data_IF_057816385173
#
_entry.id   IF_057816385173
#
_cell.length_a   1.000
_cell.length_b   1.000
_cell.length_c   1.000
_cell.angle_alpha   90.00
_cell.angle_beta   90.00
_cell.angle_gamma   90.00
#
_symmetry.space_group_name_H-M   'P 1'
#
loop_
_entity.id
_entity.type
_entity.pdbx_description
1 polymer ?
#
# COMPACT_ATOMS: atom_id res chain seq x y z
N UNK A 1 -8.05 68.25 36.18
CA UNK A 1 -8.98 68.12 35.12
C UNK A 1 -8.90 66.53 35.06
N UNK A 2 -9.75 65.81 35.86
CA UNK A 2 -9.46 64.69 36.23
C UNK A 2 -11.20 63.67 35.64
N UNK A 3 -11.37 63.11 34.92
CA UNK A 3 -12.47 62.59 34.54
C UNK A 3 -12.54 60.88 35.46
N UNK A 4 -13.90 60.83 36.00
CA UNK A 4 -13.86 59.40 36.42
C UNK A 4 -14.86 58.58 35.77
N UNK A 5 -13.66 56.73 35.52
CA UNK A 5 -14.40 55.81 34.93
C UNK A 5 -15.31 55.02 35.93
N UNK A 6 -16.41 55.37 35.21
CA UNK A 6 -17.77 54.48 35.85
C UNK A 6 -17.59 52.78 35.50
N UNK A 7 -17.41 52.26 36.20
CA UNK A 7 -17.39 50.68 36.16
C UNK A 7 -18.86 50.63 36.34
N UNK A 8 -19.43 49.77 35.04
CA UNK A 8 -20.69 49.13 34.97
C UNK A 8 -20.22 47.37 35.17
N UNK A 9 -20.93 46.83 36.64
CA UNK A 9 -20.72 45.80 36.77
C UNK A 9 -22.23 45.32 35.78
N UNK A 10 -22.00 44.41 34.97
CA UNK A 10 -22.67 43.45 33.70
C UNK A 10 -22.79 42.16 34.84
N UNK A 11 -23.71 41.69 35.38
CA UNK A 11 -23.88 40.56 35.78
C UNK A 11 -24.45 39.31 34.83
N UNK A 12 -23.51 38.45 34.13
CA UNK A 12 -24.12 37.56 33.71
C UNK A 12 -24.38 36.51 34.17
N UNK A 13 -25.67 36.34 34.12
CA UNK A 13 -26.68 34.89 34.98
C UNK A 13 -26.38 33.82 33.90
N UNK A 14 -25.47 33.02 34.36
CA UNK A 14 -25.18 31.75 33.69
C UNK A 14 -26.10 30.44 34.43
N UNK A 15 -27.46 30.68 33.05
CA UNK A 15 -28.42 29.83 33.60
C UNK A 15 -27.50 28.26 32.87
N UNK A 16 -27.16 27.41 34.24
CA UNK A 16 -27.05 25.81 33.66
C UNK A 16 -27.45 25.39 33.39
N UNK A 17 -27.54 24.91 31.75
CA UNK A 17 -28.11 23.81 31.34
C UNK A 17 -27.51 23.06 31.30
N UNK A 18 -27.55 22.18 32.28
CA UNK A 18 -26.84 20.80 32.58
C UNK A 18 -27.45 19.80 31.54
N UNK A 19 -26.81 19.52 30.39
CA UNK A 19 -27.36 18.49 29.13
C UNK A 19 -26.37 17.08 29.98
N UNK A 20 -27.05 16.45 30.78
CA UNK A 20 -26.43 15.00 30.85
C UNK A 20 -25.98 14.11 29.39
N UNK A 21 -24.69 14.55 29.36
CA UNK A 21 -24.29 13.79 28.05
C UNK A 21 -24.15 12.08 28.51
N UNK A 22 -25.41 11.61 28.39
CA UNK A 22 -25.69 10.21 28.00
C UNK A 22 -24.78 9.38 27.10
N UNK A 23 -23.31 9.68 27.36
CA UNK A 23 -22.34 8.76 26.43
C UNK A 23 -23.23 7.36 26.34
N UNK A 24 -23.67 7.31 25.82
CA UNK A 24 -24.12 5.83 25.04
C UNK A 24 -23.12 4.84 24.26
N UNK A 25 -22.20 4.45 24.70
CA UNK A 25 -21.28 3.92 24.78
C UNK A 25 -22.42 2.54 24.25
N UNK A 26 -22.66 2.59 22.76
CA UNK A 26 -22.93 1.75 21.59
C UNK A 26 -21.93 0.55 21.37
N UNK A 27 -21.80 -0.52 22.00
CA UNK A 27 -21.16 -1.33 21.94
C UNK A 27 -21.04 -1.52 20.02
N UNK A 28 -19.27 -1.67 20.10
CA UNK A 28 -18.66 -1.28 19.10
C UNK A 28 -18.85 -3.06 18.70
N UNK A 29 -19.82 -3.54 17.85
CA UNK A 29 -19.96 -4.56 17.00
C UNK A 29 -19.06 -4.55 16.53
N UNK A 30 -17.40 -5.35 16.70
CA UNK A 30 -16.67 -5.49 15.66
C UNK A 30 -17.50 -7.20 15.17
N UNK A 31 -17.92 -6.74 14.30
CA UNK A 31 -18.34 -7.78 13.03
C UNK A 31 -17.23 -7.69 12.17
N UNK A 32 -16.60 -7.81 12.35
CA UNK A 32 -15.20 -8.26 11.88
C UNK A 32 -15.16 -9.66 11.29
N UNK A 33 -15.27 -9.66 10.18
CA UNK A 33 -15.30 -11.12 9.37
C UNK A 33 -13.69 -11.24 8.38
N UNK A 34 -13.25 -11.91 8.13
CA UNK A 34 -11.90 -12.21 7.56
C UNK A 34 -11.71 -13.37 6.63
N UNK A 35 -11.40 -13.45 5.46
CA UNK A 35 -11.27 -14.40 4.47
C UNK A 35 -10.04 -14.86 4.40
N UNK A 36 -8.66 -14.43 4.91
CA UNK A 36 -7.56 -14.93 4.72
C UNK A 36 -7.21 -16.26 5.55
N UNK A 37 -8.32 -16.29 6.88
CA UNK A 37 -7.27 -17.44 7.43
C UNK A 37 -7.88 -18.77 7.73
N UNK A 38 -9.08 -18.62 6.59
CA UNK A 38 -9.26 -20.25 6.40
C UNK A 38 -9.66 -20.30 4.89
N UNK A 39 -9.62 -19.39 4.14
CA UNK A 39 -10.31 -19.13 2.92
C UNK A 39 -11.74 -18.63 2.38
N UNK A 40 -12.09 -18.51 3.68
CA UNK A 40 -13.99 -18.76 3.39
C UNK A 40 -13.87 -17.48 4.67
N UNK A 41 -14.99 -16.72 4.42
CA UNK A 41 -15.57 -15.29 5.14
C UNK A 41 -15.85 -16.37 6.76
N UNK A 42 -15.34 -16.09 8.01
CA UNK A 42 -15.44 -16.44 9.37
C UNK A 42 -15.35 -15.30 9.82
N UNK A 43 -16.17 -15.23 11.23
CA UNK A 43 -15.44 -14.07 12.12
C UNK A 43 -14.16 -14.27 13.02
N UNK A 44 -13.71 -13.04 13.28
CA UNK A 44 -12.00 -12.95 14.02
C UNK A 44 -11.83 -14.27 15.04
N UNK A 45 -12.84 -14.05 15.71
CA UNK A 45 -13.04 -14.80 17.35
C UNK A 45 -13.17 -16.39 16.90
N UNK A 46 -13.55 -16.96 15.64
CA UNK A 46 -13.27 -18.06 15.47
C UNK A 46 -11.90 -18.77 14.10
N UNK A 47 -11.05 -17.83 14.17
CA UNK A 47 -10.34 -18.00 13.19
C UNK A 47 -9.48 -18.34 13.84
N UNK A 48 -8.41 -19.46 13.60
CA UNK A 48 -7.72 -20.25 13.27
C UNK A 48 -5.79 -19.54 13.90
N UNK A 49 -5.73 -18.38 13.41
CA UNK A 49 -4.89 -17.62 13.50
C UNK A 49 -4.75 -16.09 14.45
N UNK A 50 -3.67 -15.57 14.64
CA UNK A 50 -3.65 -14.28 15.28
C UNK A 50 -3.82 -13.44 14.27
N UNK A 51 -5.01 -12.89 14.28
CA UNK A 51 -5.00 -11.52 13.09
C UNK A 51 -5.79 -10.44 13.60
N UNK A 52 -5.21 -9.38 12.98
CA UNK A 52 -5.31 -8.08 12.65
C UNK A 52 -6.24 -7.56 11.77
N UNK A 53 -6.93 -6.78 12.28
CA UNK A 53 -7.78 -6.18 10.88
C UNK A 53 -7.79 -4.33 11.00
N UNK A 54 -7.37 -3.93 9.90
CA UNK A 54 -7.45 -2.17 9.94
C UNK A 54 -8.48 -2.05 9.06
N UNK A 55 -9.37 -1.53 10.08
CA UNK A 55 -10.57 -1.72 8.99
C UNK A 55 -10.89 0.09 7.86
N UNK A 56 -11.75 0.17 6.79
CA UNK A 56 -11.25 1.43 6.82
C UNK A 56 -12.00 2.38 7.47
N UNK A 57 -12.61 2.36 8.29
CA UNK A 57 -12.50 3.82 9.29
C UNK A 57 -11.51 4.03 10.11
N UNK A 58 -10.66 2.98 10.07
CA UNK A 58 -9.32 2.99 10.72
C UNK A 58 -8.47 4.18 9.63
N UNK A 59 -8.36 3.13 8.45
CA UNK A 59 -7.57 4.31 7.36
C UNK A 59 -7.98 5.65 7.03
N UNK A 60 -9.40 5.77 6.92
CA UNK A 60 -9.56 7.00 7.21
C UNK A 60 -9.38 8.00 8.20
N UNK A 61 -9.87 7.73 9.84
CA UNK A 61 -9.49 8.31 10.98
C UNK A 61 -8.24 9.00 11.31
N UNK A 62 -7.25 7.69 11.21
CA UNK A 62 -5.50 7.91 11.31
C UNK A 62 -4.89 8.93 9.86
N UNK A 63 -5.89 8.48 8.84
CA UNK A 63 -5.08 9.64 7.93
C UNK A 63 -3.65 9.29 7.19
N UNK A 64 -3.86 7.96 6.85
CA UNK A 64 -2.45 7.35 6.75
C UNK A 64 -2.03 7.71 5.42
N UNK A 65 -0.87 8.26 4.62
CA UNK A 65 -0.27 8.53 3.65
C UNK A 65 -0.36 7.90 2.46
N UNK A 66 0.47 6.63 3.15
CA UNK A 66 0.57 5.23 1.86
C UNK A 66 0.13 3.93 3.12
N UNK A 67 0.39 2.76 2.49
CA UNK A 67 -0.57 1.08 2.99
C UNK A 67 1.11 1.12 4.42
N UNK A 68 2.60 1.42 4.28
CA UNK A 68 3.16 0.89 5.07
C UNK A 68 3.08 1.79 5.82
N UNK A 69 2.54 2.90 6.30
CA UNK A 69 2.26 3.77 8.05
C UNK A 69 1.02 3.02 8.24
N UNK A 70 -0.01 2.66 7.76
CA UNK A 70 -1.38 1.25 8.28
C UNK A 70 -1.14 0.49 8.57
N UNK A 71 0.17 -0.15 7.82
CA UNK A 71 0.68 -1.22 8.62
C UNK A 71 2.05 -1.82 9.60
N UNK A 72 2.66 -0.16 9.83
CA UNK A 72 3.10 -0.14 10.78
C UNK A 72 2.85 -0.18 12.35
N UNK A 73 1.31 0.39 12.57
CA UNK A 73 0.69 0.53 13.47
C UNK A 73 0.22 -1.09 14.08
N UNK A 74 0.69 -2.08 13.36
CA UNK A 74 0.13 -3.00 13.81
C UNK A 74 0.80 -4.42 14.34
N UNK A 75 0.79 -4.85 15.07
CA UNK A 75 1.77 -5.03 16.84
C UNK A 75 2.31 -6.09 15.79
N UNK A 76 3.72 -6.30 15.72
CA UNK A 76 4.35 -7.40 15.07
C UNK A 76 4.89 -7.40 13.58
N UNK A 77 4.03 -6.44 13.15
CA UNK A 77 5.02 -6.29 11.89
C UNK A 77 6.01 -4.89 11.55
N UNK A 78 7.26 -5.13 11.25
CA UNK A 78 8.16 -4.16 10.92
C UNK A 78 8.16 -3.99 9.85
N UNK A 79 8.07 -2.58 9.36
CA UNK A 79 8.30 -2.00 8.04
C UNK A 79 9.99 -1.67 7.73
N UNK A 80 10.71 -2.45 7.56
CA UNK A 80 12.02 -2.25 7.60
C UNK A 80 12.23 -0.82 6.36
N UNK A 81 12.83 0.42 6.56
CA UNK A 81 12.18 1.24 5.61
C UNK A 81 13.33 0.96 4.30
N UNK A 82 13.06 1.07 3.45
CA UNK A 82 13.79 0.47 2.10
C UNK A 82 15.01 0.89 2.34
N UNK A 83 15.86 0.90 2.64
CA UNK A 83 16.96 1.60 2.44
C UNK A 83 18.13 1.54 0.74
N UNK A 84 17.08 0.87 -0.26
CA UNK A 84 17.24 0.32 -1.49
C UNK A 84 17.36 1.74 -1.77
N UNK A 85 17.89 1.99 -3.33
CA UNK A 85 17.76 3.57 -4.19
C UNK A 85 16.38 3.11 -4.65
N UNK A 86 15.41 2.34 -4.43
CA UNK A 86 14.22 2.18 -5.28
C UNK A 86 13.09 2.21 -3.55
N UNK A 87 13.70 2.98 -2.70
CA UNK A 87 12.75 2.70 -1.64
C UNK A 87 11.38 1.58 -1.34
N UNK A 88 11.88 0.59 -1.92
CA UNK A 88 11.22 -0.44 -1.94
C UNK A 88 10.56 -1.05 -0.56
N UNK A 89 9.48 -1.63 0.11
CA UNK A 89 8.98 -1.71 1.92
C UNK A 89 9.56 -3.16 1.85
N UNK A 90 10.31 -3.12 2.83
CA UNK A 90 10.75 -4.69 3.55
C UNK A 90 9.10 -5.25 4.69
N UNK A 91 8.54 -5.49 4.28
CA UNK A 91 7.53 -6.01 5.78
C UNK A 91 7.67 -7.47 5.54
N UNK A 92 8.39 -7.38 7.14
CA UNK A 92 8.54 -8.26 8.37
C UNK A 92 7.43 -8.52 9.05
N UNK A 93 7.21 -9.63 9.14
CA UNK A 93 5.98 -10.80 10.33
C UNK A 93 6.62 -11.32 11.79
N UNK A 94 7.05 -10.71 12.58
CA UNK A 94 7.49 -11.54 14.02
C UNK A 94 9.24 -11.43 13.54
N UNK A 95 9.93 -10.86 12.81
CA UNK A 95 11.02 -10.83 12.75
C UNK A 95 11.77 -12.36 11.62
N UNK A 96 10.67 -12.31 10.72
CA UNK A 96 10.72 -13.32 10.01
C UNK A 96 10.74 -12.52 8.53
N UNK A 97 11.82 -12.86 7.89
CA UNK A 97 11.91 -12.54 6.71
C UNK A 97 11.11 -12.08 5.61
N UNK A 98 11.18 -10.35 4.90
CA UNK A 98 10.03 -10.37 4.15
C UNK A 98 9.71 -10.85 2.98
N UNK A 99 10.65 -12.10 2.79
CA UNK A 99 10.58 -13.10 1.33
C UNK A 99 9.42 -14.26 1.74
N UNK A 100 9.43 -14.28 3.53
CA UNK A 100 8.22 -14.66 4.37
C UNK A 100 6.93 -14.40 4.52
N UNK A 101 6.48 -13.08 4.11
CA UNK A 101 5.39 -12.21 4.21
C UNK A 101 4.95 -12.25 2.98
N UNK A 102 3.64 -12.79 2.47
CA UNK A 102 2.73 -13.14 1.26
C UNK A 102 1.84 -12.06 1.83
N UNK A 103 1.64 -11.58 0.23
CA UNK A 103 1.22 -10.23 0.11
C UNK A 103 0.12 -10.89 -1.09
N UNK A 104 -1.42 -10.30 -0.77
CA UNK A 104 -2.33 -10.62 -1.46
C UNK A 104 -2.93 -9.02 -1.95
N UNK A 105 -4.41 -9.21 -3.00
CA UNK A 105 -4.74 -8.16 -2.90
C UNK A 105 -6.09 -9.56 -3.40
N UNK A 106 -7.53 -8.67 -2.54
CA UNK A 106 -8.26 -9.82 -3.08
C UNK A 106 -8.49 -11.52 -2.92
N UNK A 107 -7.46 -11.95 -1.95
CA UNK A 107 -6.82 -13.41 -2.14
C UNK A 107 -6.03 -13.53 -3.17
N UNK A 108 -5.64 -12.57 -3.88
CA UNK A 108 -4.69 -12.83 -5.18
C UNK A 108 -3.44 -12.45 -4.95
N UNK A 109 -2.58 -13.69 -5.17
CA UNK A 109 -0.90 -13.23 -5.12
C UNK A 109 -0.34 -12.30 -5.81
N UNK A 110 0.72 -11.25 -5.04
CA UNK A 110 0.90 -10.15 -5.55
C UNK A 110 2.78 -10.34 -6.11
N UNK A 111 3.03 -11.55 -5.53
CA UNK A 111 4.74 -11.45 -5.81
C UNK A 111 4.48 -12.83 -7.10
N UNK A 112 5.97 -11.81 -7.88
CA UNK A 112 5.95 -12.38 -8.93
C UNK A 112 6.84 -13.77 -8.49
N UNK A 113 6.29 -14.66 -9.68
CA UNK A 113 6.86 -16.06 -9.53
C UNK A 113 8.85 -15.74 -9.73
N UNK A 114 8.98 -16.35 -8.17
CA UNK A 114 10.17 -16.32 -7.96
C UNK A 114 10.97 -14.81 -7.63
N UNK A 115 11.96 -15.04 -6.64
CA UNK A 115 12.38 -13.46 -5.86
C UNK A 115 13.71 -13.26 -7.17
N UNK A 116 12.87 -13.24 -8.23
CA UNK A 116 14.47 -12.78 -9.18
C UNK A 116 13.81 -11.26 -9.36
N UNK A 117 14.68 -10.37 -8.51
CA UNK A 117 14.54 -9.25 -8.55
C UNK A 117 15.88 -8.89 -9.30
N UNK A 118 16.34 -8.06 -10.24
CA UNK A 118 17.43 -7.75 -10.35
C UNK A 118 17.81 -6.73 -9.31
N UNK A 119 19.12 -6.48 -9.24
CA UNK A 119 19.79 -5.90 -8.89
C UNK A 119 19.44 -4.52 -8.62
N UNK A 120 18.85 -3.99 -7.48
CA UNK A 120 18.65 -2.55 -7.47
C UNK A 120 17.25 -2.29 -7.31
N UNK A 121 16.08 -3.19 -7.45
CA UNK A 121 14.69 -3.65 -6.99
C UNK A 121 15.16 -4.51 -5.90
N UNK A 122 14.62 -3.76 -4.91
CA UNK A 122 14.07 -4.19 -3.68
C UNK A 122 12.59 -4.60 -3.50
N UNK A 123 12.20 -5.22 -2.68
CA UNK A 123 10.97 -5.97 -2.75
C UNK A 123 9.18 -5.46 -3.48
N UNK A 124 9.85 -5.85 -4.82
CA UNK A 124 8.47 -5.74 -6.01
C UNK A 124 7.28 -5.79 -6.03
N UNK A 125 6.76 -7.19 -4.55
CA UNK A 125 5.61 -7.62 -4.17
C UNK A 125 4.51 -6.16 -3.75
N UNK A 126 5.35 -5.19 -3.22
CA UNK A 126 4.62 -3.82 -2.75
C UNK A 126 4.80 -2.74 -3.89
N UNK A 127 5.26 -2.69 -4.76
CA UNK A 127 5.32 -1.65 -5.97
C UNK A 127 4.02 -1.40 -6.42
N UNK A 128 3.00 -2.03 -6.43
CA UNK A 128 1.47 -1.79 -7.28
C UNK A 128 0.86 -1.96 -6.18
N UNK A 129 0.09 -1.28 -5.13
CA UNK A 129 -0.46 -1.46 -3.87
C UNK A 129 -1.71 -0.65 -4.39
N UNK A 130 -3.08 -0.73 -4.25
CA UNK A 130 -4.26 -0.32 -4.11
C UNK A 130 -4.38 1.07 -3.59
N UNK A 131 -4.86 2.71 -3.87
CA UNK A 131 -4.48 3.26 -3.34
C UNK A 131 -5.51 3.28 -1.74
N UNK A 132 -5.01 3.79 -1.21
CA UNK A 132 -6.12 3.28 0.38
C UNK A 132 -7.88 3.87 0.48
N UNK A 133 -7.87 5.01 -0.70
CA UNK A 133 -9.51 5.01 -0.70
C UNK A 133 -10.34 3.97 -1.68
N UNK A 134 -9.27 2.68 -2.12
CA UNK A 134 -9.90 1.87 -2.73
C UNK A 134 -10.06 0.26 -1.63
N UNK A 135 -9.38 0.18 -0.89
CA UNK A 135 -9.16 -0.41 0.14
C UNK A 135 -10.56 -0.53 1.30
N UNK A 136 -11.13 -1.59 1.51
CA UNK A 136 -11.89 -1.96 2.29
C UNK A 136 -11.57 -2.34 3.43
N UNK A 137 -10.50 -3.36 3.72
CA UNK A 137 -10.00 -3.24 4.73
C UNK A 137 -8.54 -4.17 5.22
N UNK A 138 -7.66 -4.30 5.36
CA UNK A 138 -6.33 -5.46 5.60
C UNK A 138 -6.42 -6.07 6.44
N UNK A 139 -6.06 -7.01 6.40
CA UNK A 139 -6.09 -8.39 7.24
C UNK A 139 -4.48 -8.90 6.89
N UNK A 140 -4.30 -8.81 8.39
CA UNK A 140 -2.81 -9.50 8.58
C UNK A 140 -3.13 -10.54 9.65
N UNK A 141 -2.73 -11.53 8.85
CA UNK A 141 -2.29 -13.04 9.58
C UNK A 141 -1.23 -13.00 10.35
N UNK A 142 -0.59 -13.16 11.56
CA UNK A 142 0.91 -13.51 11.97
C UNK A 142 0.58 -15.14 12.52
N UNK A 143 1.80 -15.23 11.84
CA UNK A 143 2.23 -17.06 11.70
C UNK A 143 1.95 -17.53 10.61
N UNK A 144 2.26 -18.88 10.66
CA UNK A 144 3.02 -19.80 9.51
C UNK A 144 1.31 -20.24 8.68
N UNK A 145 1.11 -19.67 7.57
CA UNK A 145 0.14 -19.93 6.67
C UNK A 145 0.47 -20.74 5.49
N UNK A 146 1.52 -21.73 5.19
CA UNK A 146 2.13 -22.50 4.56
C UNK A 146 0.73 -23.48 3.84
N UNK A 147 0.00 -23.75 4.64
CA UNK A 147 -0.82 -25.14 4.28
C UNK A 147 -1.67 -24.71 3.51
N UNK A 148 -2.29 -23.31 3.60
CA UNK A 148 -3.16 -22.45 2.55
C UNK A 148 -2.70 -21.68 1.18
N UNK A 149 -1.40 -21.15 1.92
CA UNK A 149 -0.73 -20.27 0.60
C UNK A 149 0.59 -20.71 0.34
N UNK A 150 1.39 -21.66 0.97
CA UNK A 150 2.69 -22.31 0.01
C UNK A 150 3.71 -21.83 0.98
N UNK A 151 5.00 -22.15 0.13
CA UNK A 151 6.40 -21.84 1.09
C UNK A 151 6.27 -19.82 1.82
N UNK A 152 5.91 -18.97 0.91
CA UNK A 152 5.65 -17.57 0.83
C UNK A 152 5.48 -17.09 1.92
N UNK A 153 4.26 -18.09 2.61
CA UNK A 153 3.55 -17.26 4.22
C UNK A 153 4.19 -18.08 5.07
N UNK A 154 5.34 -18.16 5.57
CA UNK A 154 5.92 -18.86 6.79
C UNK A 154 6.07 -17.58 7.44
N UNK A 155 5.75 -16.44 7.23
CA UNK A 155 6.15 -15.50 8.41
C UNK A 155 4.78 -14.74 8.62
N UNK A 156 3.90 -15.02 7.82
CA UNK A 156 2.36 -14.41 7.81
C UNK A 156 1.88 -14.35 6.53
N UNK A 157 0.59 -14.02 5.96
CA UNK A 157 0.03 -13.12 5.03
C UNK A 157 -0.66 -11.86 5.29
N UNK A 158 -0.45 -11.11 4.26
CA UNK A 158 -1.23 -9.65 4.69
C UNK A 158 -1.92 -9.75 2.97
N UNK A 159 -3.53 -9.37 3.33
CA UNK A 159 -4.65 -9.66 2.60
C UNK A 159 -5.12 -8.10 2.21
N UNK A 160 -5.38 -7.81 1.42
CA UNK A 160 -5.32 -6.27 0.87
C UNK A 160 -6.85 -6.14 0.25
N UNK A 161 -7.94 -6.35 0.94
CA UNK A 161 -9.48 -6.32 0.79
C UNK A 161 -10.20 -5.00 -0.28
N UNK A 162 -10.33 -4.87 -1.39
CA UNK A 162 -10.58 -3.76 -2.34
C UNK A 162 -12.06 -3.66 -2.07
N UNK A 163 -12.35 -2.12 -2.36
CA UNK A 163 -14.09 -2.00 -1.53
C UNK A 163 -14.48 -3.15 -3.33
N UNK A 164 -16.14 -3.41 -2.79
CA UNK A 164 -16.92 -3.53 -3.75
C UNK A 164 -17.36 -2.46 -4.37
N UNK A 165 -17.90 -2.83 -5.62
CA UNK A 165 -18.57 -1.88 -6.84
C UNK A 165 -19.60 -1.12 -5.48
N UNK A 166 -19.76 0.30 -5.90
CA UNK A 166 -20.60 1.06 -5.19
C UNK A 166 -22.23 0.84 -5.70
N UNK A 167 -23.22 0.95 -4.85
CA UNK A 167 -24.44 1.00 -5.39
C UNK A 167 -24.81 2.57 -6.37
N UNK A 168 -23.90 3.60 -5.81
CA UNK A 168 -24.00 4.82 -6.28
C UNK A 168 -22.94 4.98 -6.67
N UNK A 169 -22.85 6.27 -8.07
CA UNK A 169 -21.36 7.14 -7.74
C UNK A 169 -20.70 7.95 -6.79
N UNK A 170 -19.73 7.21 -6.86
CA UNK A 170 -18.62 7.94 -5.68
C UNK A 170 -17.47 7.47 -6.08
N UNK A 171 -16.34 8.74 -5.52
CA UNK A 171 -14.90 8.78 -5.63
C UNK A 171 -14.07 9.61 -4.99
N UNK A 172 -12.70 9.22 -5.18
CA UNK A 172 -12.06 10.52 -3.97
C UNK A 172 -11.27 10.66 -4.95
N UNK A 173 -10.14 11.71 -5.03
CA UNK A 173 -8.97 12.49 -4.86
C UNK A 173 -8.29 12.78 -4.11
N UNK A 174 -7.03 12.08 -4.04
CA UNK A 174 -6.41 12.48 -2.72
C UNK A 174 -4.98 13.14 -3.13
N UNK A 175 -4.23 14.24 -3.11
CA UNK A 175 -3.11 14.26 -3.50
C UNK A 175 -1.99 14.68 -1.74
N UNK A 176 -1.30 13.92 -1.60
CA UNK A 176 -0.39 14.32 -0.79
C UNK A 176 0.80 14.41 -1.02
N UNK A 177 1.68 15.48 -0.16
CA UNK A 177 3.40 15.95 -0.13
C UNK A 177 3.76 15.95 1.02
N UNK A 178 4.77 15.11 0.29
CA UNK A 178 5.77 15.08 1.76
C UNK A 178 7.40 16.34 1.25
N UNK A 179 7.08 17.38 2.17
CA UNK A 179 8.75 18.11 1.86
C UNK A 179 9.41 17.87 3.10
N UNK A 180 10.30 17.99 2.62
CA UNK A 180 11.91 17.40 3.47
C UNK A 180 12.11 18.43 4.13
N UNK A 181 12.42 18.70 5.53
CA UNK A 181 13.01 19.60 5.91
C UNK A 181 14.37 19.85 6.28
N UNK A 182 14.62 18.55 5.97
CA UNK A 182 16.49 18.49 5.59
C UNK A 182 16.47 17.74 3.82
N UNK A 183 17.02 19.17 3.38
CA UNK A 183 17.09 19.51 1.96
C UNK A 183 18.11 18.18 0.94
N UNK A 184 18.81 17.57 1.90
CA UNK A 184 19.29 16.03 1.33
C UNK A 184 18.54 15.25 1.54
N UNK A 185 17.60 15.10 1.67
CA UNK A 185 16.48 14.71 1.60
C UNK A 185 15.54 14.62 0.57
N UNK A 186 15.18 14.01 -0.59
CA UNK A 186 14.06 14.02 -1.81
C UNK A 186 13.00 14.38 -1.31
N UNK A 187 11.75 15.44 -2.10
CA UNK A 187 10.49 15.55 -1.52
C UNK A 187 10.01 14.53 -2.28
N UNK A 188 8.75 14.01 -2.17
CA UNK A 188 7.55 13.13 -2.24
C UNK A 188 6.27 13.67 -2.60
N UNK A 189 5.90 13.15 -3.82
CA UNK A 189 4.47 13.70 -4.27
C UNK A 189 3.25 12.03 -4.45
N UNK A 190 2.24 11.98 -3.94
CA UNK A 190 1.49 10.84 -4.25
C UNK A 190 0.27 11.49 -4.25
N UNK A 191 -0.37 11.18 -5.76
CA UNK A 191 -1.74 11.62 -6.67
C UNK A 191 -2.00 10.05 -6.55
N UNK A 192 -3.88 10.20 -6.50
CA UNK A 192 -4.40 8.85 -6.09
C UNK A 192 -5.65 9.33 -6.41
N UNK A 193 -6.43 8.13 -7.21
CA UNK A 193 -7.87 8.32 -7.64
C UNK A 193 -8.47 6.76 -7.78
N UNK A 194 -10.18 7.15 -7.25
CA UNK A 194 -10.73 6.22 -7.03
C UNK A 194 -12.21 6.61 -7.66
N UNK A 195 -12.86 5.58 -8.32
CA UNK A 195 -14.49 6.11 -8.83
C UNK A 195 -15.23 4.63 -9.07
N UNK A 196 -16.41 4.67 -8.53
CA UNK A 196 -16.84 3.32 -8.20
C UNK A 196 -18.26 4.05 -8.29
N UNK A 197 -19.03 2.66 -9.76
CA UNK A 197 -20.60 3.55 -9.11
C UNK A 197 -21.02 2.37 -10.33
N UNK A 198 -22.46 1.87 -10.47
CA UNK A 198 -23.36 1.21 -11.65
C UNK A 198 -23.00 1.94 -12.70
N UNK A 199 -22.90 0.93 -13.62
CA UNK A 199 -23.08 1.31 -14.83
C UNK A 199 -24.86 1.30 -15.43
N UNK A 200 -25.08 -0.27 -14.94
CA UNK A 200 -26.29 -0.60 -15.26
C UNK A 200 -27.28 -1.21 -13.66
N UNK A 201 -27.60 -0.53 -13.14
CA UNK A 201 -28.66 -0.58 -12.15
C UNK A 201 -28.51 -2.13 -11.59
N UNK A 202 -28.22 -2.42 -10.26
CA UNK A 202 -28.30 -3.84 -9.93
C UNK A 202 -27.04 -5.11 -11.14
N UNK A 203 -27.16 -4.41 -12.09
CA UNK A 203 -26.68 -5.47 -12.55
C UNK A 203 -25.00 -5.38 -13.45
N UNK A 204 -24.50 -4.13 -13.62
CA UNK A 204 -23.24 -4.09 -14.02
C UNK A 204 -22.62 -2.88 -13.41
N UNK A 205 -21.58 -3.12 -13.00
CA UNK A 205 -21.10 -2.02 -12.02
C UNK A 205 -19.39 -1.38 -12.39
N UNK A 206 -18.58 -0.49 -12.07
CA UNK A 206 -17.54 0.27 -12.82
C UNK A 206 -16.87 0.32 -11.46
N UNK A 207 -15.58 0.04 -11.05
CA UNK A 207 -14.60 0.30 -10.48
C UNK A 207 -13.15 1.15 -11.26
N UNK A 208 -12.75 2.28 -11.08
CA UNK A 208 -11.29 3.21 -11.34
C UNK A 208 -10.82 2.56 -10.74
N UNK A 209 -9.33 2.87 -10.11
CA UNK A 209 -8.25 3.20 -9.57
C UNK A 209 -7.40 3.51 -9.97
N UNK A 210 -6.14 4.79 -9.65
CA UNK A 210 -5.28 4.91 -9.81
C UNK A 210 -4.21 5.84 -9.11
N UNK A 211 -3.04 5.71 -9.05
CA UNK A 211 -1.92 6.48 -8.42
C UNK A 211 -0.93 6.69 -9.16
N UNK A 212 -0.33 7.90 -9.05
CA UNK A 212 1.38 8.62 -9.48
C UNK A 212 1.73 9.06 -8.03
N UNK A 213 3.09 8.23 -8.52
CA UNK A 213 3.97 8.51 -6.89
C UNK A 213 5.14 9.49 -7.58
N UNK A 214 5.57 10.82 -7.74
CA UNK A 214 6.87 10.87 -7.90
C UNK A 214 7.75 11.24 -6.26
N UNK A 215 9.11 10.89 -6.97
CA UNK A 215 9.70 10.99 -5.38
C UNK A 215 11.23 11.84 -5.92
N UNK A 216 11.66 12.90 -5.72
CA UNK A 216 13.05 13.55 -6.14
C UNK A 216 14.14 12.72 -5.50
N UNK A 217 15.63 12.78 -6.03
CA UNK A 217 16.51 12.41 -5.39
C UNK A 217 17.24 12.83 -4.29
N UNK A 218 17.15 12.18 -3.20
CA UNK A 218 18.17 11.89 -1.84
C UNK A 218 19.53 12.08 -2.21
N UNK A 219 20.23 13.35 -1.57
CA UNK A 219 22.05 14.10 -2.22
C UNK A 219 22.30 14.08 -0.50
N UNK A 220 22.04 12.36 -0.10
CA UNK A 220 22.88 12.27 1.27
C UNK A 220 24.22 12.28 1.19
N UNK A 221 24.98 13.09 2.61
CA UNK A 221 26.49 12.85 2.29
C UNK A 221 26.67 12.25 4.01
N UNK A 222 28.13 11.68 4.27
CA UNK A 222 28.65 11.25 5.41
C UNK A 222 29.45 12.92 5.84
N UNK A 223 29.59 13.08 7.15
CA UNK A 223 29.84 13.78 7.88
C UNK A 223 31.36 14.54 7.15
N UNK A 224 32.10 14.05 6.38
CA UNK A 224 33.23 14.50 5.50
C UNK A 224 32.90 14.73 4.70
N UNK A 225 31.67 14.80 4.19
CA UNK A 225 31.82 15.09 2.78
C UNK A 225 31.69 14.41 1.94
N UNK A 226 31.84 13.01 2.24
CA UNK A 226 31.68 12.26 0.96
C UNK A 226 30.09 11.80 0.13
N UNK A 227 30.12 11.81 -0.90
CA UNK A 227 28.41 11.26 -0.98
C UNK A 227 28.31 9.63 -0.46
N UNK A 228 26.70 9.73 -0.08
CA UNK A 228 26.56 8.11 -0.08
C UNK A 228 25.98 7.78 -1.04
N UNK A 229 26.76 6.15 -1.29
CA UNK A 229 26.08 5.87 -2.72
C UNK A 229 24.91 5.82 -3.17
N UNK A 230 24.49 5.83 -4.13
CA UNK A 230 23.09 5.88 -5.38
C UNK A 230 22.81 4.54 -5.12
N UNK A 231 23.40 3.31 -4.25
CA UNK A 231 23.62 1.60 -4.48
C UNK A 231 22.90 1.18 -3.00
N UNK A 232 23.06 1.96 -2.17
CA UNK A 232 22.86 2.30 -0.69
C UNK A 232 21.45 2.41 -0.82
N UNK A 233 21.25 3.55 0.89
CA UNK A 233 20.68 3.75 1.61
C UNK A 233 19.74 5.37 0.76
N UNK A 234 20.44 6.23 -0.19
CA UNK A 234 20.35 7.30 -1.08
C UNK A 234 19.53 7.41 -1.95
N UNK A 235 17.93 7.00 -1.74
CA UNK A 235 17.02 6.76 -2.87
C UNK A 235 17.70 7.76 -4.24
N UNK A 236 17.19 7.15 -5.02
CA UNK A 236 17.28 7.89 -6.26
C UNK A 236 15.93 8.81 -6.75
N UNK A 237 15.59 9.57 -8.09
CA UNK A 237 14.88 10.36 -8.43
C UNK A 237 14.10 8.68 -9.31
N UNK A 238 12.74 8.80 -8.55
CA UNK A 238 11.55 7.83 -9.09
C UNK A 238 10.30 7.89 -9.47
N UNK A 239 9.68 7.32 -10.53
CA UNK A 239 8.17 7.77 -10.85
C UNK A 239 7.45 5.94 -10.41
N UNK A 240 6.37 6.10 -9.93
CA UNK A 240 5.82 5.23 -10.42
C UNK A 240 4.12 5.40 -10.59
N UNK A 241 3.28 4.61 -11.44
CA UNK A 241 2.25 4.81 -11.66
C UNK A 241 1.58 3.32 -11.79
N UNK A 242 0.19 3.67 -11.53
CA UNK A 242 -0.61 2.43 -11.31
C UNK A 242 -2.18 2.53 -11.60
N UNK A 243 -2.73 1.52 -12.39
CA UNK A 243 -4.07 1.87 -13.11
C UNK A 243 -4.66 0.74 -13.25
N UNK A 244 -5.57 0.92 -12.76
CA UNK A 244 -6.96 -0.56 -12.40
C UNK A 244 -8.03 -0.02 -12.65
N UNK A 245 -9.09 -1.10 -13.73
CA UNK A 245 -10.31 -1.04 -13.97
C UNK A 245 -11.23 -2.46 -13.59
N UNK A 246 -11.95 -2.58 -12.86
CA UNK A 246 -12.94 -3.33 -12.44
C UNK A 246 -14.29 -3.09 -13.22
N UNK A 247 -14.79 -4.20 -13.81
CA UNK A 247 -15.79 -4.42 -14.12
C UNK A 247 -16.62 -5.85 -13.35
N UNK A 248 -18.00 -5.42 -12.67
CA UNK A 248 -18.77 -7.03 -11.46
C UNK A 248 -19.83 -6.52 -12.63
N UNK A 249 -20.51 -7.39 -12.92
CA UNK A 249 -21.51 -8.10 -13.52
C UNK A 249 -22.38 -9.15 -12.56
N UNK A 250 -23.29 -8.71 -11.82
CA UNK A 250 -24.43 -9.65 -11.34
C UNK A 250 -25.47 -9.74 -11.66
N UNK A 251 -25.47 -10.99 -12.88
CA UNK A 251 -26.94 -11.45 -13.79
C UNK A 251 -27.90 -11.86 -12.30
N UNK A 252 -27.39 -12.50 -11.21
CA UNK A 252 -28.35 -12.95 -10.53
C UNK A 252 -27.95 -13.05 -9.30
N UNK A 253 -28.94 -12.69 -8.15
CA UNK A 253 -28.51 -12.63 -7.07
C UNK A 253 -27.65 -13.64 -6.45
N UNK A 254 -27.25 -14.36 -6.87
CA UNK A 254 -26.64 -15.72 -6.40
C UNK A 254 -25.11 -16.00 -7.02
N UNK A 255 -25.09 -14.98 -8.21
CA UNK A 255 -23.65 -15.12 -9.12
C UNK A 255 -23.34 -13.94 -9.21
N UNK A 256 -22.20 -13.83 -8.67
CA UNK A 256 -21.18 -12.63 -8.75
C UNK A 256 -20.00 -13.01 -10.15
N UNK A 257 -19.53 -11.95 -11.35
CA UNK A 257 -18.15 -12.02 -11.63
C UNK A 257 -17.99 -11.07 -12.10
N UNK A 258 -16.79 -11.10 -12.12
CA UNK A 258 -15.46 -10.14 -11.85
C UNK A 258 -14.23 -9.99 -13.13
N UNK A 259 -14.04 -9.02 -13.47
CA UNK A 259 -13.04 -8.84 -14.58
C UNK A 259 -12.28 -7.71 -13.92
N UNK A 260 -11.00 -7.80 -13.53
CA UNK A 260 -9.91 -6.55 -12.91
C UNK A 260 -8.84 -6.88 -14.01
N UNK A 261 -8.48 -5.94 -14.40
CA UNK A 261 -7.55 -5.30 -15.33
C UNK A 261 -6.60 -4.14 -14.44
N UNK A 262 -5.19 -4.24 -14.63
CA UNK A 262 -4.50 -3.67 -13.58
C UNK A 262 -3.13 -3.68 -14.69
N UNK A 263 -2.18 -2.02 -14.41
CA UNK A 263 -1.04 -2.18 -15.19
C UNK A 263 -0.46 -0.93 -14.34
N UNK A 264 0.77 -1.38 -13.93
CA UNK A 264 1.69 -0.46 -13.06
C UNK A 264 2.98 -0.46 -13.69
N UNK A 265 3.85 0.59 -13.45
CA UNK A 265 5.23 0.65 -13.92
C UNK A 265 5.68 1.52 -13.28
N UNK A 266 6.89 1.37 -12.95
CA UNK A 266 8.50 1.91 -11.66
C UNK A 266 9.23 2.24 -12.42
N UNK A 267 9.24 3.64 -12.74
CA UNK A 267 10.53 3.69 -13.28
C UNK A 267 11.91 4.54 -12.16
N UNK A 268 12.92 4.35 -11.93
CA UNK A 268 14.13 5.30 -11.71
C UNK A 268 15.44 5.38 -12.24
N UNK A 269 15.62 6.83 -11.63
CA UNK A 269 17.14 7.04 -12.53
C UNK A 269 18.28 5.83 -11.71
N UNK A 270 18.81 6.09 -13.24
CA UNK A 270 20.25 4.88 -12.51
C UNK A 270 21.29 5.40 -13.27
N UNK A 271 21.24 5.92 -13.69
CA UNK A 271 22.07 7.23 -14.68
C UNK A 271 23.40 7.63 -13.57
N UNK A 272 23.26 7.85 -12.37
CA UNK A 272 23.78 8.43 -11.57
C UNK A 272 24.81 7.45 -10.76
N UNK A 273 25.92 7.56 -10.31
CA UNK A 273 26.74 7.30 -9.62
C UNK A 273 26.61 5.77 -8.83
N UNK A 274 26.76 4.90 -9.31
CA UNK A 274 25.99 3.19 -8.76
C UNK A 274 27.34 2.77 -7.93
N UNK A 275 28.59 3.49 -7.87
CA UNK A 275 30.04 3.33 -6.93
C UNK A 275 30.03 4.05 -6.32
N UNK A 276 29.41 3.62 -5.06
CA UNK A 276 29.98 4.70 -3.81
C UNK A 276 30.67 4.17 -2.60
N UNK A 277 31.08 4.87 -1.92
CA UNK A 277 32.02 4.55 -0.43
C UNK A 277 31.15 3.00 0.66
N UNK A 278 30.27 2.14 0.28
CA UNK A 278 29.81 1.60 0.92
C UNK A 278 30.67 0.52 1.24
N UNK A 279 32.21 0.22 0.49
CA UNK A 279 32.83 -0.65 0.74
C UNK A 279 34.42 -0.06 1.47
N UNK A 280 33.94 1.10 1.79
CA UNK A 280 35.26 2.37 3.03
C UNK A 280 36.00 2.38 1.73
N UNK A 281 36.27 2.49 0.81
CA UNK A 281 36.98 2.75 -0.32
C UNK A 281 36.63 4.17 -1.09
N UNK A 282 37.15 5.03 -0.79
CA UNK A 282 37.14 6.45 -1.38
C UNK A 282 36.97 6.76 -2.96
N UNK A 283 36.12 5.82 -3.68
CA UNK A 283 36.26 5.55 -5.34
C UNK A 283 35.35 7.28 -5.30
N UNK A 284 35.96 8.06 -6.35
CA UNK A 284 34.88 9.28 -6.79
C UNK A 284 33.82 8.42 -7.93
N UNK A 285 32.62 9.20 -7.92
CA UNK A 285 32.09 8.91 -8.60
C UNK A 285 32.26 8.79 -10.14
N UNK A 286 33.15 8.29 -10.60
CA UNK A 286 33.33 8.80 -11.90
C UNK A 286 32.05 8.01 -12.91
N UNK A 287 31.30 9.16 -13.63
CA UNK A 287 30.16 8.77 -14.11
C UNK A 287 30.38 7.21 -14.83
N UNK A 288 29.21 7.27 -15.46
CA UNK A 288 28.43 6.61 -16.47
C UNK A 288 29.07 5.54 -17.68
N UNK A 289 30.05 5.43 -17.63
CA UNK A 289 31.25 4.96 -18.25
C UNK A 289 31.38 3.16 -17.58
N UNK A 290 31.67 3.38 -16.14
CA UNK A 290 31.79 1.89 -15.30
C UNK A 290 30.53 1.30 -15.05
N UNK A 291 29.48 2.17 -15.15
CA UNK A 291 28.21 1.75 -14.89
C UNK A 291 27.93 0.89 -16.33
N UNK A 292 27.98 1.37 -17.20
CA UNK A 292 27.48 0.76 -18.49
C UNK A 292 28.69 -0.15 -18.65
N UNK A 293 30.02 -0.11 -18.34
CA UNK A 293 30.72 -1.53 -18.41
C UNK A 293 30.37 -2.74 -17.51
N UNK A 294 29.52 -2.31 -16.22
CA UNK A 294 29.15 -3.59 -15.32
C UNK A 294 27.35 -4.08 -16.03
N UNK A 295 27.19 -3.39 -17.52
CA UNK A 295 25.50 -4.12 -17.76
C UNK A 295 24.66 -3.21 -16.55
N UNK A 296 24.74 -2.13 -16.34
CA UNK A 296 23.49 -1.23 -15.41
C UNK A 296 23.14 -0.68 -16.82
N UNK A 297 21.57 -0.04 -16.79
CA UNK A 297 20.78 0.81 -17.41
C UNK A 297 20.88 1.78 -16.81
N UNK A 298 20.78 2.79 -17.68
CA UNK A 298 20.42 4.57 -17.32
C UNK A 298 19.39 4.44 -16.55
N UNK A 299 17.97 3.65 -16.71
CA UNK A 299 17.17 3.55 -16.20
C UNK A 299 16.47 2.03 -15.51
N UNK A 300 15.99 2.24 -14.70
CA UNK A 300 15.77 1.20 -13.51
C UNK A 300 13.95 0.51 -13.77
N UNK A 301 13.50 0.22 -14.76
CA UNK A 301 12.02 -0.24 -14.77
C UNK A 301 11.34 -1.61 -14.81
N UNK A 302 10.28 -1.67 -13.40
CA UNK A 302 9.69 -2.30 -13.51
C UNK A 302 8.36 -2.56 -13.72
N UNK A 303 7.43 -3.03 -14.51
CA UNK A 303 6.74 -3.28 -15.11
C UNK A 303 5.42 -4.39 -14.66
N UNK A 304 4.41 -4.50 -14.52
CA UNK A 304 3.06 -5.53 -14.34
C UNK A 304 1.93 -5.24 -14.87
N UNK A 305 1.62 -6.11 -15.27
CA UNK A 305 -0.12 -6.40 -16.35
C UNK A 305 -0.54 -7.14 -15.64
N UNK A 306 -1.76 -7.29 -15.01
CA UNK A 306 -2.31 -8.32 -14.72
C UNK A 306 -4.10 -7.99 -15.72
N UNK A 307 -4.51 -9.25 -15.30
CA UNK A 307 -6.14 -9.77 -15.68
C UNK A 307 -6.60 -10.58 -15.16
N UNK A 308 -7.74 -10.64 -14.24
CA UNK A 308 -8.28 -11.29 -13.67
C UNK A 308 -9.40 -11.75 -13.92
N UNK A 309 -9.97 -12.92 -14.26
CA UNK A 309 -11.89 -13.15 -13.99
C UNK A 309 -12.29 -14.10 -12.78
N UNK A 310 -13.16 -13.24 -11.90
CA UNK A 310 -13.41 -13.82 -10.74
C UNK A 310 -14.91 -14.03 -10.72
N UNK A 311 -15.34 -15.51 -10.46
CA UNK A 311 -16.81 -15.76 -9.94
C UNK A 311 -17.11 -16.31 -8.62
N UNK A 312 -17.98 -15.82 -8.02
CA UNK A 312 -18.56 -16.21 -6.89
C UNK A 312 -20.01 -16.57 -7.34
N UNK A 313 -20.50 -17.79 -6.42
CA UNK A 313 -21.70 -18.68 -6.80
C UNK A 313 -21.99 -19.38 -5.09
N UNK A 314 -23.46 -18.63 -5.00
CA UNK A 314 -23.82 -18.90 -3.32
C UNK A 314 -24.77 -20.20 -3.84
N UNK A 315 -24.18 -20.89 -4.02
CA UNK A 315 -25.24 -22.81 -4.29
C UNK A 315 -25.92 -23.09 -2.93
N UNK A 316 -26.87 -23.65 -3.18
CA UNK A 316 -27.44 -24.46 -1.77
C UNK A 316 -26.89 -25.12 -1.19
N UNK A 317 -25.59 -25.68 -1.35
CA UNK A 317 -24.70 -26.25 -0.63
C UNK A 317 -23.42 -25.52 0.10
N UNK A 318 -23.33 -24.07 -0.54
CA UNK A 318 -22.30 -23.39 0.25
C UNK A 318 -22.00 -22.07 -0.63
N UNK A 319 -20.92 -21.55 -0.60
CA UNK A 319 -20.43 -20.63 -1.93
C UNK A 319 -19.12 -21.47 -2.49
N UNK A 320 -18.87 -21.05 -3.90
CA UNK A 320 -18.02 -21.61 -4.76
C UNK A 320 -17.54 -20.15 -4.99
N UNK A 321 -16.08 -19.70 -4.94
CA UNK A 321 -15.31 -18.40 -5.24
C UNK A 321 -14.26 -19.62 -6.29
N UNK A 322 -14.61 -18.65 -7.49
CA UNK A 322 -13.08 -18.97 -8.54
C UNK A 322 -12.16 -17.81 -9.06
N UNK A 323 -11.54 -18.08 -9.23
CA UNK A 323 -10.30 -17.24 -10.17
C UNK A 323 -9.67 -17.65 -10.64
N UNK A 324 -9.20 -16.60 -12.04
CA UNK A 324 -8.62 -16.91 -12.88
C UNK A 324 -7.24 -15.57 -12.84
N UNK A 325 -6.27 -15.86 -12.86
CA UNK A 325 -5.43 -14.62 -13.01
C UNK A 325 -4.38 -14.93 -14.24
N UNK A 326 -3.62 -14.20 -14.69
CA UNK A 326 -2.95 -14.15 -15.83
C UNK A 326 -2.07 -12.77 -15.57
N UNK A 327 -0.83 -13.02 -14.97
CA UNK A 327 0.24 -11.65 -14.58
C UNK A 327 1.48 -11.68 -15.60
N UNK A 328 1.62 -10.12 -15.69
CA UNK A 328 3.18 -10.21 -16.20
C UNK A 328 4.04 -9.36 -15.89
N UNK A 329 4.75 -9.46 -15.27
CA UNK A 329 6.06 -8.67 -15.18
C UNK A 329 7.13 -8.61 -15.85
N UNK A 330 7.67 -7.43 -16.26
CA UNK A 330 9.06 -7.05 -16.51
C UNK A 330 9.95 -5.77 -15.79
N UNK A 331 11.20 -6.24 -15.76
CA UNK A 331 11.80 -5.71 -15.14
C UNK A 331 13.23 -5.70 -16.37
N UNK A 332 13.60 -4.15 -16.23
CA UNK A 332 14.76 -3.74 -16.77
C UNK A 332 15.79 -3.06 -16.09
N UNK A 333 16.82 -3.47 -16.03
CA UNK A 333 17.76 -2.66 -14.85
C UNK A 333 19.08 -3.04 -14.90
N UNK A 334 19.69 -4.27 -15.36
CA UNK A 334 20.91 -5.29 -15.58
C UNK A 334 20.91 -5.94 -16.95
N UNK A 335 21.75 -6.00 -17.60
CA UNK A 335 21.78 -6.82 -18.77
C UNK A 335 22.54 -8.07 -17.78
N UNK A 336 22.60 -9.26 -17.84
CA UNK A 336 23.59 -10.37 -17.34
C UNK A 336 23.93 -10.68 -17.98
#
# INVERSE_FOLDING_TARGET
>A
MSIPFARTALSCAMIGCSWTALAQNAPVTLNDTVVSASGFEQKITEAPASISVISREDLQQKRYNNLAQALGDVEGIDIGQGTGKTGGLNISIRGMPSQYTLILIDGRRQNAAGNVTPNGFNETSTSFMPPLSAIERIEVIRGPMSTLYGSDAMGGVINIITRKVAKEWTGSLTQDYTYQEDRDFGDTRNTSIYASGPLVDGLLGLQLRGSLFDREASDLSYGNGIEVSKRGPSPVEGRTHNLGARLSLTPHEDHDFGLDVERGRQVYNNDECQLGSLDGQNQECTASAATRANGYADELRFEREQIAVTHTGRLGFGTLESSLMHNTTETIGRTI
#
